data_IF_074775895484
#
_entry.id   IF_074775895484
#
_cell.length_a   1.000
_cell.length_b   1.000
_cell.length_c   1.000
_cell.angle_alpha   90.00
_cell.angle_beta   90.00
_cell.angle_gamma   90.00
#
_symmetry.space_group_name_H-M   'P 1'
#
loop_
_entity.id
_entity.type
_entity.pdbx_description
1 polymer ?
#
# COMPACT_ATOMS: atom_id res chain seq x y z
N UNK A 1 3.59 19.09 -15.81
CA UNK A 1 3.64 18.74 -14.66
C UNK A 1 2.46 17.87 -13.93
N UNK A 2 1.70 18.02 -14.41
CA UNK A 2 -0.11 17.76 -13.83
C UNK A 2 -0.27 15.78 -14.92
N UNK A 3 0.11 15.83 -15.83
CA UNK A 3 -0.18 14.92 -17.10
C UNK A 3 1.14 13.93 -16.25
N UNK A 4 2.47 14.11 -16.08
CA UNK A 4 3.00 13.67 -15.44
C UNK A 4 3.00 13.23 -14.28
N UNK A 5 2.46 13.65 -13.39
CA UNK A 5 2.27 13.34 -11.90
C UNK A 5 1.56 12.13 -11.86
N UNK A 6 0.37 12.36 -12.83
CA UNK A 6 -0.47 11.09 -12.68
C UNK A 6 -0.60 9.95 -13.51
N UNK A 7 0.54 9.89 -14.41
CA UNK A 7 1.33 8.85 -15.09
C UNK A 7 2.28 8.12 -13.67
N UNK A 8 2.82 8.70 -13.33
CA UNK A 8 4.16 8.72 -11.89
C UNK A 8 2.97 7.52 -10.95
N UNK A 9 1.68 8.32 -10.76
CA UNK A 9 0.79 8.07 -9.33
C UNK A 9 0.60 6.47 -9.63
N UNK A 10 -0.42 6.65 -11.11
CA UNK A 10 -0.74 4.94 -11.33
C UNK A 10 0.00 4.17 -11.49
N UNK A 11 1.34 4.56 -12.20
CA UNK A 11 2.47 3.02 -12.31
C UNK A 11 3.24 2.48 -11.13
N UNK A 12 3.60 3.83 -10.33
CA UNK A 12 3.88 3.55 -8.69
C UNK A 12 2.50 2.45 -7.78
N UNK A 13 1.02 2.87 -8.16
CA UNK A 13 0.48 2.06 -7.50
C UNK A 13 0.09 0.84 -8.05
N UNK A 14 0.34 0.79 -9.25
CA UNK A 14 0.19 -0.44 -10.01
C UNK A 14 1.50 -1.44 -9.37
N UNK A 15 2.54 -0.89 -9.50
CA UNK A 15 3.98 -1.88 -9.22
C UNK A 15 3.80 -2.33 -7.09
N UNK A 16 2.93 -1.50 -6.54
CA UNK A 16 3.21 -1.53 -5.44
C UNK A 16 1.66 -2.64 -5.31
N UNK A 17 0.78 -2.52 -6.27
CA UNK A 17 0.04 -3.59 -5.84
C UNK A 17 0.26 -4.88 -6.35
N UNK A 18 0.63 -4.89 -7.44
CA UNK A 18 1.39 -6.44 -7.89
C UNK A 18 2.18 -6.95 -6.71
N UNK A 19 3.59 -6.16 -6.21
CA UNK A 19 4.13 -6.81 -5.29
C UNK A 19 3.68 -7.16 -4.21
N UNK A 20 2.40 -6.17 -3.54
CA UNK A 20 1.79 -6.80 -2.29
C UNK A 20 0.81 -7.63 -2.16
N UNK A 21 0.48 -8.28 -3.93
CA UNK A 21 0.05 -9.04 -3.59
C UNK A 21 0.78 -11.15 -3.57
N UNK A 22 2.07 -10.40 -3.40
CA UNK A 22 3.06 -11.05 -3.87
C UNK A 22 3.65 -11.76 -2.44
N UNK A 23 3.76 -10.34 -1.57
CA UNK A 23 4.90 -10.09 -0.24
C UNK A 23 3.45 -10.33 1.21
N UNK A 24 2.55 -9.98 0.71
CA UNK A 24 1.28 -10.22 2.13
C UNK A 24 1.02 -11.26 2.31
N UNK A 25 1.49 -11.67 3.08
CA UNK A 25 0.74 -12.84 3.45
C UNK A 25 -0.87 -13.21 3.93
N UNK A 26 -1.71 -14.06 3.69
CA UNK A 26 -3.09 -14.35 3.74
C UNK A 26 -3.75 -14.40 4.84
N UNK A 27 -2.67 -14.89 5.71
CA UNK A 27 -2.61 -15.39 7.44
C UNK A 27 -2.74 -14.44 8.58
N UNK A 28 -3.64 -14.31 9.16
CA UNK A 28 -3.24 -13.60 10.18
C UNK A 28 -3.57 -14.22 11.06
N UNK A 29 -2.92 -13.04 12.59
CA UNK A 29 -3.12 -13.94 14.21
C UNK A 29 -4.21 -13.28 14.43
N UNK A 30 -5.58 -13.86 14.85
CA UNK A 30 -6.61 -13.59 15.50
C UNK A 30 -6.76 -14.02 16.67
N UNK A 31 -6.86 -14.04 18.25
CA UNK A 31 -6.87 -13.70 19.29
C UNK A 31 -8.06 -13.74 19.67
N UNK A 32 -8.46 -14.50 20.71
CA UNK A 32 -10.64 -14.99 20.91
C UNK A 32 -10.28 -14.08 22.48
N UNK A 33 -11.37 -14.20 22.87
CA UNK A 33 -12.21 -13.63 24.07
C UNK A 33 -11.29 -14.07 25.38
N UNK A 34 -10.47 -15.36 25.20
CA UNK A 34 -10.23 -15.70 25.99
C UNK A 34 -8.56 -15.51 26.05
N UNK A 35 -7.99 -14.83 25.01
CA UNK A 35 -6.41 -14.79 24.59
C UNK A 35 -5.60 -15.71 23.76
N UNK A 36 -6.13 -16.44 23.79
CA UNK A 36 -5.73 -17.68 22.99
C UNK A 36 -5.93 -17.09 21.40
N UNK A 37 -4.39 -17.16 20.58
CA UNK A 37 -3.91 -16.62 19.48
C UNK A 37 -4.14 -17.91 18.91
N UNK A 38 -4.54 -17.66 17.65
CA UNK A 38 -4.57 -19.15 16.64
C UNK A 38 -4.42 -18.24 14.53
N UNK A 39 -3.65 -18.93 14.20
CA UNK A 39 -3.58 -18.26 12.64
C UNK A 39 -5.02 -18.41 11.92
N UNK A 40 -5.84 -17.69 11.73
CA UNK A 40 -6.86 -17.38 10.44
C UNK A 40 -6.79 -16.80 8.87
N UNK A 41 -6.73 -17.78 8.20
CA UNK A 41 -6.78 -17.23 6.57
C UNK A 41 -8.05 -16.02 6.52
N UNK A 42 -7.52 -15.25 6.23
CA UNK A 42 -8.54 -14.44 5.03
C UNK A 42 -9.10 -14.94 3.75
N UNK A 43 -10.61 -14.19 3.81
CA UNK A 43 -11.02 -14.46 2.63
C UNK A 43 -10.33 -13.67 1.27
N UNK A 44 -10.86 -14.16 0.38
CA UNK A 44 -10.20 -13.66 -0.76
C UNK A 44 -10.76 -12.08 -0.77
N UNK A 45 -11.73 -11.76 -0.41
CA UNK A 45 -12.37 -10.01 -0.71
C UNK A 45 -11.30 -9.66 0.64
N UNK A 46 -11.48 -9.99 1.74
CA UNK A 46 -10.81 -8.93 2.76
C UNK A 46 -9.24 -8.77 2.07
N UNK A 47 -8.56 -9.89 2.16
CA UNK A 47 -7.22 -10.18 1.43
C UNK A 47 -6.89 -9.24 0.45
N UNK A 48 -7.72 -8.94 -0.43
CA UNK A 48 -7.61 -8.05 -1.65
C UNK A 48 -8.14 -6.59 -1.07
N UNK A 49 -9.03 -6.75 -0.32
CA UNK A 49 -9.31 -5.00 0.31
C UNK A 49 -8.16 -4.59 1.10
N UNK A 50 -7.65 -5.53 1.83
CA UNK A 50 -6.04 -4.93 2.55
C UNK A 50 -5.15 -4.75 1.73
N UNK A 51 -4.81 -5.74 0.35
CA UNK A 51 -3.56 -5.29 -0.27
C UNK A 51 -3.64 -4.20 -0.91
N UNK A 52 -4.78 -4.11 -1.37
CA UNK A 52 -5.37 -2.44 -2.29
C UNK A 52 -5.40 -1.15 -1.03
N UNK A 53 -5.18 -1.53 0.00
CA UNK A 53 -5.15 -0.24 1.21
C UNK A 53 -3.99 -0.14 1.46
N UNK A 54 -2.92 -1.16 1.71
CA UNK A 54 -1.91 -0.90 1.51
C UNK A 54 -0.84 0.23 0.32
N UNK A 55 -1.24 -0.72 -0.71
CA UNK A 55 -1.00 -0.58 -2.12
C UNK A 55 -1.07 1.77 -1.82
N UNK A 56 -2.70 1.62 -1.22
CA UNK A 56 -2.98 3.14 -1.49
C UNK A 56 -2.01 4.38 -0.55
N UNK A 57 -1.74 3.56 0.45
CA UNK A 57 -1.04 4.20 1.41
C UNK A 57 0.41 4.65 1.52
N UNK A 58 1.02 2.79 0.83
CA UNK A 58 2.48 3.11 0.26
C UNK A 58 2.76 4.14 -1.17
N UNK A 59 1.76 4.44 -1.91
CA UNK A 59 1.23 5.13 -3.23
C UNK A 59 1.15 6.65 -2.77
N UNK A 60 0.80 7.29 -1.85
CA UNK A 60 0.51 8.48 -0.77
C UNK A 60 1.58 8.93 -0.70
N UNK A 61 2.80 7.97 0.48
CA UNK A 61 3.60 8.21 0.54
C UNK A 61 4.74 8.90 -0.17
N UNK A 62 4.61 7.88 -1.19
CA UNK A 62 5.99 7.86 -2.38
C UNK A 62 5.43 9.29 -2.74
N UNK A 63 3.91 9.19 -3.76
CA UNK A 63 3.70 11.10 -4.01
C UNK A 63 4.35 12.00 -3.09
N UNK A 64 3.68 11.87 -1.92
CA UNK A 64 4.19 12.86 -1.34
C UNK A 64 5.69 13.32 -1.10
N UNK A 65 6.91 11.78 -0.87
CA UNK A 65 8.04 12.34 -0.51
C UNK A 65 8.51 12.92 -2.20
N UNK A 66 7.98 12.69 -3.55
CA UNK A 66 8.03 13.22 -5.04
C UNK A 66 8.30 14.50 -4.52
N UNK A 67 6.82 15.32 -4.39
CA UNK A 67 6.12 16.58 -4.16
C UNK A 67 7.60 17.15 -3.14
N UNK A 68 7.66 16.68 -2.10
CA UNK A 68 8.24 17.95 -1.05
C UNK A 68 10.06 18.06 -1.50
N UNK A 69 10.83 16.44 -2.07
CA UNK A 69 11.58 17.01 -3.22
C UNK A 69 11.75 17.92 -3.68
N UNK A 70 10.55 17.99 -4.80
CA UNK A 70 10.54 18.81 -5.86
C UNK A 70 10.38 20.27 -5.42
N UNK A 71 9.77 20.36 -4.16
CA UNK A 71 9.50 21.57 -3.81
C UNK A 71 10.94 22.11 -3.51
N UNK A 72 11.47 21.48 -2.14
CA UNK A 72 12.95 21.55 -2.17
C UNK A 72 13.73 22.25 -3.04
N UNK A 73 13.95 21.39 -4.41
CA UNK A 73 14.26 21.45 -5.40
C UNK A 73 14.18 22.82 -6.01
N UNK A 74 12.79 23.60 -6.17
CA UNK A 74 12.24 24.68 -6.76
C UNK A 74 13.03 25.99 -5.94
N UNK A 75 13.02 25.67 -4.36
CA UNK A 75 13.50 27.03 -3.84
C UNK A 75 15.02 27.22 -3.41
N UNK A 76 16.02 26.17 -4.13
CA UNK A 76 17.26 26.59 -4.29
C UNK A 76 17.94 27.01 -5.71
#
# INVERSE_FOLDING_TARGET
MKKNLLKTTIASFVIIFILSLFLIDRTILTTDAAGLSSPMTLSISEYLSKVFGYSLVITAIIVLGVYLISFIQKKG
#
